data_IF_851125486349
#
_entry.id   IF_851125486349
#
_cell.length_a   1.000
_cell.length_b   1.000
_cell.length_c   1.000
_cell.angle_alpha   90.00
_cell.angle_beta   90.00
_cell.angle_gamma   90.00
#
_symmetry.space_group_name_H-M   'P 1'
#
loop_
_entity.id
_entity.type
_entity.pdbx_description
1 polymer ?
#
# COMPACT_ATOMS: atom_id res chain seq x y z
N UNK A 1 22.67 -1.44 -11.94
CA UNK A 1 22.10 -0.56 -13.12
C UNK A 1 20.58 0.28 -11.98
N UNK A 2 20.75 1.54 -12.09
CA UNK A 2 19.72 2.49 -11.60
C UNK A 2 18.77 2.50 -12.98
N UNK A 3 17.51 2.47 -13.08
CA UNK A 3 16.21 2.37 -13.61
C UNK A 3 16.15 3.98 -13.12
N UNK A 4 15.75 5.02 -14.09
CA UNK A 4 15.57 6.53 -14.31
C UNK A 4 14.02 6.54 -14.07
N UNK A 5 13.21 7.19 -13.14
CA UNK A 5 11.70 7.55 -12.98
C UNK A 5 11.30 7.77 -14.18
N UNK A 6 10.76 7.41 -15.53
CA UNK A 6 9.66 8.64 -16.44
C UNK A 6 8.70 8.89 -15.99
N UNK A 7 8.68 9.98 -15.40
CA UNK A 7 7.49 10.46 -15.19
C UNK A 7 7.18 11.71 -16.52
N UNK A 8 6.60 11.16 -17.29
CA UNK A 8 5.77 11.78 -18.51
C UNK A 8 4.61 11.42 -19.10
N UNK A 9 4.02 10.44 -18.72
CA UNK A 9 2.51 9.91 -19.53
C UNK A 9 1.57 9.32 -18.46
N UNK A 10 1.40 10.38 -17.75
CA UNK A 10 0.14 10.23 -16.56
C UNK A 10 -1.29 10.80 -16.70
N UNK A 11 -2.24 10.28 -17.72
CA UNK A 11 -3.49 10.51 -17.72
C UNK A 11 -4.25 10.29 -18.84
N UNK A 12 -3.69 9.51 -19.93
CA UNK A 12 -4.94 8.28 -20.44
C UNK A 12 -4.84 6.65 -19.96
N UNK A 13 -5.90 6.29 -19.61
CA UNK A 13 -6.66 4.80 -19.77
C UNK A 13 -6.36 4.31 -18.43
N UNK A 14 -6.53 4.61 -17.10
CA UNK A 14 -6.70 3.68 -16.29
C UNK A 14 -8.17 2.90 -15.94
N UNK A 15 -8.17 2.55 -16.90
CA UNK A 15 -9.42 1.12 -16.71
C UNK A 15 -9.69 0.40 -15.60
N UNK A 16 -10.12 0.08 -14.49
CA UNK A 16 -10.52 -0.74 -13.10
C UNK A 16 -11.02 -2.07 -13.93
N UNK A 17 -10.13 -3.14 -13.96
CA UNK A 17 -10.67 -4.32 -14.15
C UNK A 17 -10.90 -4.89 -13.14
N UNK A 18 -12.52 -5.53 -12.88
CA UNK A 18 -12.77 -6.80 -12.13
C UNK A 18 -12.32 -7.59 -11.54
N UNK A 19 -11.74 -8.39 -10.71
CA UNK A 19 -10.79 -9.42 -10.83
C UNK A 19 -9.34 -9.33 -10.79
N UNK A 20 -9.07 -8.36 -11.59
CA UNK A 20 -7.53 -8.05 -11.81
C UNK A 20 -6.60 -7.87 -10.21
N UNK A 21 -5.38 -8.17 -10.28
CA UNK A 21 -4.29 -7.79 -9.04
C UNK A 21 -4.03 -6.12 -9.85
N UNK A 22 -3.52 -5.30 -8.55
CA UNK A 22 -2.67 -4.23 -8.57
C UNK A 22 -1.74 -4.09 -7.68
N UNK A 23 -0.69 -3.57 -8.41
CA UNK A 23 0.31 -3.56 -6.82
C UNK A 23 0.46 -1.88 -6.67
N UNK A 24 -0.33 -1.62 -5.66
CA UNK A 24 -0.26 0.08 -5.20
C UNK A 24 0.37 0.29 -4.13
N UNK A 25 1.42 1.61 -4.59
CA UNK A 25 2.05 2.37 -3.65
C UNK A 25 1.37 3.83 -3.60
N UNK A 26 1.38 3.97 -1.91
CA UNK A 26 1.06 5.63 -1.44
C UNK A 26 2.07 6.04 -0.46
N UNK A 27 2.10 7.11 -0.66
CA UNK A 27 2.87 7.87 0.24
C UNK A 27 2.74 8.99 1.36
N UNK A 28 3.07 8.98 2.50
CA UNK A 28 2.92 9.97 3.78
C UNK A 28 3.44 11.65 3.11
N UNK A 29 2.74 12.34 3.22
CA UNK A 29 2.86 14.05 3.10
C UNK A 29 4.57 14.15 3.44
N UNK A 30 5.19 14.56 2.53
CA UNK A 30 6.58 15.07 2.40
C UNK A 30 7.57 13.93 2.70
N UNK A 31 7.41 12.74 2.49
CA UNK A 31 7.96 11.55 2.90
C UNK A 31 7.94 11.09 4.47
N UNK A 32 7.12 11.64 5.20
CA UNK A 32 7.21 12.15 7.02
C UNK A 32 7.35 10.23 7.37
N UNK A 33 8.37 10.18 8.24
CA UNK A 33 8.52 8.98 8.62
C UNK A 33 7.71 8.62 10.19
N UNK A 34 5.80 8.47 9.44
CA UNK A 34 5.27 8.02 10.55
C UNK A 34 4.92 6.97 11.30
N UNK A 35 5.04 6.18 10.20
CA UNK A 35 5.55 4.54 10.53
C UNK A 35 6.13 3.84 10.74
N UNK A 36 7.63 4.82 11.60
CA UNK A 36 8.45 4.70 12.62
C UNK A 36 7.41 4.13 13.88
N UNK A 37 6.33 5.00 14.14
CA UNK A 37 5.32 4.44 15.67
C UNK A 37 4.38 3.44 15.04
N UNK A 38 4.93 2.05 15.45
CA UNK A 38 4.25 1.09 15.40
C UNK A 38 2.38 1.02 15.24
N UNK A 39 1.74 1.82 16.27
CA UNK A 39 0.78 2.02 16.72
C UNK A 39 0.05 2.76 15.41
N UNK A 40 0.43 3.96 14.95
CA UNK A 40 0.39 4.56 13.94
C UNK A 40 0.16 3.51 12.54
N UNK A 41 1.42 2.66 12.39
CA UNK A 41 1.25 1.74 11.66
C UNK A 41 -0.46 0.58 11.17
N UNK A 42 -0.03 0.37 12.89
CA UNK A 42 -1.37 -0.73 12.76
C UNK A 42 -2.50 0.44 12.40
N UNK A 43 -2.95 1.34 12.41
CA UNK A 43 -3.87 2.54 12.17
C UNK A 43 -4.22 2.09 11.11
N UNK A 44 -2.95 1.94 10.08
CA UNK A 44 -3.25 1.90 8.45
C UNK A 44 -3.91 0.43 8.15
N UNK A 45 -3.16 -0.60 8.79
CA UNK A 45 -3.45 -2.10 8.62
C UNK A 45 -5.04 -2.65 8.80
N UNK A 46 -5.33 -1.75 9.91
CA UNK A 46 -6.52 -2.09 10.53
C UNK A 46 -7.98 -1.19 9.09
N UNK A 47 -7.45 -0.21 8.45
CA UNK A 47 -8.25 0.04 6.73
C UNK A 47 -7.87 -0.69 5.86
N UNK A 48 -6.65 -1.11 5.78
CA UNK A 48 -6.49 -2.32 4.49
C UNK A 48 -7.27 -3.47 5.06
N UNK A 49 -7.38 -4.09 6.11
CA UNK A 49 -8.09 -5.15 6.88
C UNK A 49 -9.57 -5.08 6.77
N UNK A 50 -9.94 -4.06 6.73
CA UNK A 50 -11.51 -3.51 6.76
C UNK A 50 -11.53 -3.35 4.81
N UNK A 51 -11.09 -2.74 4.45
CA UNK A 51 -11.49 -3.13 2.99
C UNK A 51 -11.60 -4.30 2.19
N UNK A 52 -10.56 -5.35 2.91
CA UNK A 52 -10.63 -7.01 2.58
C UNK A 52 -12.01 -7.50 3.03
N UNK A 53 -12.61 -7.12 4.45
CA UNK A 53 -13.37 -7.76 4.88
C UNK A 53 -14.93 -7.41 4.63
N UNK A 54 -14.81 -6.35 3.87
CA UNK A 54 -16.31 -5.12 3.24
C UNK A 54 -15.97 -5.88 2.01
N UNK A 55 -15.22 -6.67 1.15
CA UNK A 55 -15.30 -7.25 0.02
C UNK A 55 -15.21 -6.35 -1.27
N UNK A 56 -14.24 -4.99 -1.21
CA UNK A 56 -13.72 -4.59 -1.69
C UNK A 56 -12.47 -4.87 -2.62
N UNK A 57 -11.37 -5.64 -1.87
CA UNK A 57 -10.59 -6.18 -2.01
C UNK A 57 -10.29 -7.58 -1.97
N UNK A 58 -9.69 -8.51 -2.35
CA UNK A 58 -8.82 -9.56 -1.82
C UNK A 58 -7.31 -8.94 -1.25
N UNK A 59 -6.99 -8.73 -0.39
CA UNK A 59 -5.65 -8.17 -0.05
C UNK A 59 -4.60 -9.66 0.02
N UNK A 60 -3.55 -9.57 -0.59
CA UNK A 60 -2.95 -10.31 -1.12
C UNK A 60 -1.36 -10.50 -0.44
N UNK A 61 -1.07 -9.88 -0.19
CA UNK A 61 0.42 -9.07 0.79
C UNK A 61 0.57 -7.29 0.67
N UNK A 62 0.93 -6.73 2.01
CA UNK A 62 1.42 -5.69 2.21
C UNK A 62 2.77 -5.75 2.81
N UNK A 63 2.84 -4.23 2.35
CA UNK A 63 4.00 -3.89 3.84
C UNK A 63 3.99 -2.15 3.84
N UNK A 64 3.62 -1.83 5.20
CA UNK A 64 3.94 -0.51 5.78
C UNK A 64 5.24 -0.27 6.20
N UNK A 65 5.95 0.21 4.81
CA UNK A 65 7.19 1.18 5.02
C UNK A 65 7.43 2.66 6.01
N UNK A 66 8.52 2.71 6.58
CA UNK A 66 7.89 4.15 7.65
C UNK A 66 7.25 5.57 7.25
N UNK A 67 7.35 5.73 5.81
CA UNK A 67 6.81 6.89 5.11
C UNK A 67 5.90 6.01 3.81
N UNK A 68 5.73 5.41 3.99
CA UNK A 68 5.23 4.89 2.61
C UNK A 68 4.71 3.47 2.29
N UNK A 69 3.17 2.56 1.83
CA UNK A 69 2.81 1.42 2.17
C UNK A 69 2.75 0.75 0.47
N UNK A 70 3.48 -0.40 0.11
CA UNK A 70 2.83 -1.00 -0.84
C UNK A 70 1.96 -2.76 -0.93
N UNK A 71 0.80 -2.41 -1.43
CA UNK A 71 -0.47 -2.85 -1.23
C UNK A 71 -0.58 -4.12 -2.62
N UNK A 72 -0.25 -5.12 -2.35
CA UNK A 72 -1.09 -6.00 -3.67
C UNK A 72 -2.15 -6.94 -3.03
N UNK A 73 -3.14 -6.40 -4.21
CA UNK A 73 -4.68 -6.94 -3.90
C UNK A 73 -4.98 -7.26 -5.62
N UNK A 74 -6.25 -8.23 -5.32
CA UNK A 74 -7.36 -8.35 -6.46
C UNK A 74 -8.23 -7.41 -6.03
N UNK A 75 -8.70 -6.32 -6.90
CA UNK A 75 -9.59 -5.46 -6.97
C UNK A 75 -11.39 -5.99 -7.20
N UNK A 76 -11.98 -6.21 -6.28
CA UNK A 76 -13.16 -7.19 -5.97
C UNK A 76 -14.19 -6.53 -6.40
N UNK A 77 -14.43 -4.81 -5.68
CA UNK A 77 -15.54 -4.16 -5.87
C UNK A 77 -15.29 -2.47 -5.92
N UNK A 78 -15.69 -1.87 -6.97
CA UNK A 78 -15.61 -0.84 -7.51
C UNK A 78 -14.28 -0.19 -8.53
N UNK A 79 -14.30 0.68 -8.60
CA UNK A 79 -13.07 1.27 -9.08
C UNK A 79 -12.13 1.43 -8.22
N UNK A 80 -10.69 0.91 -8.68
CA UNK A 80 -9.24 1.68 -7.51
C UNK A 80 -9.20 2.86 -7.07
N UNK A 81 -9.60 3.98 -7.93
CA UNK A 81 -9.44 5.01 -7.31
C UNK A 81 -10.46 5.17 -5.97
N UNK A 82 -11.69 4.95 -5.76
CA UNK A 82 -12.86 4.72 -4.48
C UNK A 82 -12.06 3.99 -3.40
N UNK A 83 -11.28 2.33 -4.23
CA UNK A 83 -10.40 1.72 -2.91
C UNK A 83 -9.71 2.88 -2.09
N UNK A 84 -8.95 3.28 -2.95
CA UNK A 84 -8.13 3.80 -2.18
C UNK A 84 -8.11 5.19 -1.73
N UNK A 85 -9.44 5.73 -2.08
CA UNK A 85 -9.68 6.99 -1.38
C UNK A 85 -10.06 6.97 0.18
N UNK A 86 -10.93 5.73 -0.16
CA UNK A 86 -11.20 5.00 1.28
C UNK A 86 -10.16 4.81 2.14
N UNK A 87 -9.48 3.94 1.52
CA UNK A 87 -8.66 3.54 2.47
C UNK A 87 -7.40 4.92 3.43
N UNK A 88 -7.47 6.04 2.40
CA UNK A 88 -6.23 6.77 2.52
C UNK A 88 -7.83 7.56 3.33
N UNK A 89 -8.51 8.04 3.09
CA UNK A 89 -9.87 9.10 3.84
C UNK A 89 -9.63 8.25 5.48
N UNK A 90 -10.04 7.27 5.64
CA UNK A 90 -10.52 6.72 6.86
C UNK A 90 -8.78 6.46 7.55
N UNK A 91 -7.82 6.06 6.89
CA UNK A 91 -6.41 6.47 7.63
C UNK A 91 -6.15 7.56 8.11
N UNK A 92 -6.28 8.52 7.76
CA UNK A 92 -6.01 9.86 7.93
C UNK A 92 -6.96 10.45 8.83
N UNK A 93 -8.02 10.49 8.98
CA UNK A 93 -8.99 9.94 10.59
C UNK A 93 -8.50 9.50 11.47
N UNK A 94 -8.10 8.20 11.42
CA UNK A 94 -7.71 7.36 12.55
C UNK A 94 -6.44 8.02 13.19
N UNK A 95 -4.97 8.06 12.27
CA UNK A 95 -4.15 8.66 12.80
C UNK A 95 -4.26 10.00 13.08
N UNK A 96 -4.84 10.68 12.61
CA UNK A 96 -4.87 12.30 12.73
C UNK A 96 -5.20 12.56 14.28
N UNK A 97 -6.87 11.14 14.57
CA UNK A 97 -7.09 11.61 15.94
C UNK A 97 -5.96 10.94 17.20
N UNK A 98 -5.23 10.10 16.71
CA UNK A 98 -4.28 9.28 18.01
C UNK A 98 -3.10 10.45 18.37
N UNK A 99 -2.74 10.95 16.94
CA UNK A 99 -1.61 12.15 16.78
C UNK A 99 -2.39 13.53 17.60
N UNK A 100 -3.68 13.72 17.59
CA UNK A 100 -4.33 15.32 17.90
C UNK A 100 -3.97 15.87 16.73
N UNK A 101 -3.76 15.69 15.57
CA UNK A 101 -3.43 16.60 14.71
C UNK A 101 -4.38 16.71 13.41
N UNK A 102 -4.51 18.17 12.72
CA UNK A 102 -5.68 17.84 11.24
C UNK A 102 -4.47 18.06 10.10
N UNK A 103 -3.48 17.56 9.98
CA UNK A 103 -2.12 18.03 9.16
C UNK A 103 -3.26 16.40 7.95
N UNK A 104 -2.39 17.13 6.40
CA UNK A 104 -2.58 16.05 5.80
C UNK A 104 -1.49 14.91 6.00
N UNK A 105 -2.15 13.80 5.82
CA UNK A 105 -1.50 12.39 6.48
C UNK A 105 -0.69 11.86 5.09
N UNK A 106 -1.39 12.09 4.01
CA UNK A 106 -0.95 11.18 2.36
C UNK A 106 -0.69 12.64 1.38
N UNK A 107 0.12 12.03 0.20
CA UNK A 107 0.62 13.08 -0.90
C UNK A 107 -0.97 12.49 -1.54
N UNK A 108 -1.01 13.62 -2.57
CA UNK A 108 -2.21 13.64 -3.63
C UNK A 108 -1.93 12.35 -4.49
N UNK A 109 -2.70 11.18 -4.97
CA UNK A 109 -2.73 10.43 -5.91
C UNK A 109 -1.86 9.00 -5.27
N UNK A 110 -1.75 8.08 -6.15
CA UNK A 110 -1.12 6.66 -5.54
C UNK A 110 -0.61 6.16 -7.16
N UNK A 111 0.78 5.58 -6.94
CA UNK A 111 1.25 4.64 -8.16
C UNK A 111 0.55 3.09 -8.31
N UNK A 112 -0.05 2.69 -8.86
CA UNK A 112 -0.51 1.75 -9.29
C UNK A 112 0.06 0.72 -10.50
N UNK A 113 0.63 -0.51 -10.50
CA UNK A 113 0.97 -1.26 -11.62
C UNK A 113 -0.34 -2.49 -11.72
N UNK A 114 -1.09 -2.56 -12.67
CA UNK A 114 -2.04 -3.89 -12.87
C UNK A 114 -1.08 -5.09 -13.20
N UNK A 115 -1.18 -5.96 -12.61
CA UNK A 115 -0.84 -7.38 -12.86
C UNK A 115 -1.14 -8.28 -13.72
N UNK A 116 -0.10 -8.43 -14.87
CA UNK A 116 -0.66 -8.85 -16.14
C UNK A 116 -1.16 -10.70 -15.55
N UNK A 117 -1.71 -11.08 -16.91
CA UNK A 117 -1.45 -12.94 -16.47
C UNK A 117 -0.52 -13.40 -16.65
N UNK A 118 0.63 -13.45 -16.92
CA UNK A 118 2.02 -13.81 -16.81
C UNK A 118 2.91 -13.60 -15.82
N UNK A 119 2.80 -12.04 -14.98
CA UNK A 119 2.83 -12.02 -13.48
C UNK A 119 2.61 -12.93 -13.09
N UNK A 120 4.08 -12.92 -11.89
CA UNK A 120 3.83 -14.57 -10.68
C UNK A 120 3.47 -13.71 -9.65
N UNK A 121 2.52 -13.40 -8.49
CA UNK A 121 2.08 -12.78 -7.73
C UNK A 121 2.72 -13.02 -6.61
N UNK A 122 3.33 -14.74 -6.25
CA UNK A 122 4.18 -15.11 -5.42
C UNK A 122 5.43 -14.32 -5.06
N UNK A 123 5.98 -14.17 -5.99
CA UNK A 123 7.10 -13.22 -6.43
C UNK A 123 7.12 -12.29 -6.76
N UNK A 124 5.97 -11.50 -6.75
CA UNK A 124 5.94 -10.02 -6.50
C UNK A 124 5.60 -9.53 -5.13
N UNK A 125 4.62 -10.46 -4.24
CA UNK A 125 4.43 -10.45 -2.64
C UNK A 125 6.12 -10.57 -1.99
N UNK A 126 6.86 -11.66 -2.67
CA UNK A 126 7.68 -11.53 -2.24
C UNK A 126 9.02 -10.66 -2.03
N UNK A 127 8.69 -10.11 -3.31
CA UNK A 127 9.54 -8.51 -3.75
C UNK A 127 9.01 -7.69 -2.85
N UNK A 128 8.01 -7.38 -2.42
CA UNK A 128 7.46 -6.02 -1.68
C UNK A 128 7.83 -6.17 -0.11
N UNK A 129 7.55 -7.60 0.63
CA UNK A 129 7.51 -8.19 1.76
C UNK A 129 9.52 -7.87 2.24
N UNK A 130 9.85 -8.00 0.99
CA UNK A 130 11.47 -7.84 1.33
C UNK A 130 12.12 -6.76 1.28
N UNK A 131 11.18 -5.71 1.12
CA UNK A 131 11.83 -4.06 0.85
C UNK A 131 12.07 -3.68 2.45
N UNK A 132 11.53 -3.98 3.70
CA UNK A 132 12.37 -3.79 4.74
C UNK A 132 13.90 -4.05 4.73
N UNK A 133 13.86 -5.01 4.65
CA UNK A 133 15.60 -5.97 4.46
C UNK A 133 16.58 -5.02 3.24
N UNK A 134 15.81 -4.68 2.05
CA UNK A 134 16.64 -3.89 1.20
C UNK A 134 16.61 -2.48 1.20
N UNK A 135 15.72 -2.08 2.71
CA UNK A 135 15.98 -0.44 3.18
C UNK A 135 17.12 -0.37 3.97
N UNK A 136 17.06 -1.78 4.46
CA UNK A 136 18.39 -1.74 5.54
C UNK A 136 17.43 -1.17 6.95
N UNK A 137 16.06 -1.72 7.54
CA UNK A 137 15.37 -1.72 8.65
C UNK A 137 15.70 -2.77 9.13
N UNK A 138 15.82 -3.67 9.06
CA UNK A 138 16.02 -5.11 9.58
C UNK A 138 17.14 -5.97 8.99
N UNK A 139 17.63 -6.66 9.39
CA UNK A 139 18.30 -8.06 9.28
C UNK A 139 17.71 -9.43 8.88
N UNK A 140 16.32 -9.10 9.33
CA UNK A 140 15.58 -10.45 8.94
C UNK A 140 14.09 -9.48 8.57
N UNK A 141 13.42 -10.47 7.56
CA UNK A 141 12.01 -10.16 7.34
C UNK A 141 11.01 -10.46 8.84
N UNK A 142 11.18 -11.27 9.52
CA UNK A 142 10.60 -11.41 10.68
C UNK A 142 10.30 -10.28 11.82
N UNK A 143 11.96 -9.55 11.45
CA UNK A 143 11.97 -8.46 12.14
C UNK A 143 11.20 -7.35 12.09
N UNK A 144 10.63 -7.36 10.94
CA UNK A 144 9.74 -6.36 10.49
C UNK A 144 8.54 -6.45 11.26
N UNK A 145 7.52 -5.63 11.77
CA UNK A 145 6.49 -5.89 12.09
C UNK A 145 5.00 -5.45 11.16
N UNK A 146 5.35 -5.12 10.33
CA UNK A 146 4.15 -4.01 9.53
C UNK A 146 4.45 -4.96 8.32
N UNK A 147 4.06 -5.87 8.22
CA UNK A 147 3.63 -6.96 6.88
C UNK A 147 2.91 -7.84 7.01
N UNK A 148 2.32 -8.62 6.03
CA UNK A 148 1.44 -9.73 5.72
C UNK A 148 1.28 -9.79 4.42
N UNK A 149 1.06 -11.35 4.10
CA UNK A 149 1.15 -12.03 2.92
C UNK A 149 -0.01 -13.29 3.33
N UNK A 150 -1.09 -13.29 2.14
CA UNK A 150 -1.67 -14.56 1.57
C UNK A 150 -1.68 -16.00 1.90
N UNK A 151 -0.33 -16.06 1.81
CA UNK A 151 0.53 -17.31 1.39
C UNK A 151 1.32 -17.87 2.44
N UNK A 152 1.28 -17.38 3.87
CA UNK A 152 2.04 -17.60 4.96
C UNK A 152 1.23 -18.44 6.12
#
# INVERSE_FOLDING_TARGET
>A
MRFPPQSHRLRHGRYSEHGRSYLVTFVVNHRRRLFTDLYLGRLLVAELRQAHELGLVDSLAWVVMPDHVHWLFELKQRNLPDVIRRVKSRSTLTINRRRQSKERVWQPGYHDRAVRAQDDLCKMARYIIANPLRAGLVERVGDFSLWDAAWL
#
